data_IF_942451453835
#
_entry.id   IF_942451453835
#
_cell.length_a   1.000
_cell.length_b   1.000
_cell.length_c   1.000
_cell.angle_alpha   90.00
_cell.angle_beta   90.00
_cell.angle_gamma   90.00
#
_symmetry.space_group_name_H-M   'P 1'
#
loop_
_entity.id
_entity.type
_entity.pdbx_description
1 polymer ?
#
# COMPACT_ATOMS: atom_id res chain seq x y z
N UNK A 1 81.57 42.07 6.40
CA UNK A 1 80.58 42.68 5.33
C UNK A 1 79.08 42.25 5.87
N UNK A 2 78.34 43.13 6.01
CA UNK A 2 76.67 42.71 6.28
C UNK A 2 76.39 43.29 4.83
N UNK A 3 75.51 41.93 4.07
CA UNK A 3 74.78 41.96 3.34
C UNK A 3 73.81 43.22 3.17
N UNK A 4 73.85 43.75 1.80
CA UNK A 4 73.36 45.25 1.51
C UNK A 4 71.53 44.81 1.81
N UNK A 5 71.14 45.42 3.08
CA UNK A 5 69.26 45.24 3.14
C UNK A 5 68.64 45.03 1.60
N UNK A 6 68.68 45.78 0.83
CA UNK A 6 68.07 45.81 -0.59
C UNK A 6 68.17 44.22 -0.81
N UNK A 7 69.37 43.77 -1.39
CA UNK A 7 69.60 41.95 -1.63
C UNK A 7 69.43 41.27 -0.47
N UNK A 8 68.77 41.66 0.70
CA UNK A 8 68.06 40.36 1.38
C UNK A 8 66.80 40.68 1.67
N UNK A 9 65.90 41.79 1.07
CA UNK A 9 64.64 42.38 0.59
C UNK A 9 64.98 41.70 -0.52
N UNK A 10 65.11 41.90 -1.56
CA UNK A 10 64.64 40.94 -3.01
C UNK A 10 64.82 39.27 -2.86
N UNK A 11 65.41 39.03 -2.02
CA UNK A 11 65.42 37.53 -2.00
C UNK A 11 64.54 36.78 -0.86
N UNK A 12 64.01 37.76 -0.01
CA UNK A 12 62.77 37.38 0.96
C UNK A 12 61.62 37.54 -0.27
N UNK A 13 60.96 38.96 -0.96
CA UNK A 13 59.98 39.26 -1.65
C UNK A 13 60.00 37.69 -3.00
N UNK A 14 60.72 37.70 -3.74
CA UNK A 14 61.08 36.50 -4.42
C UNK A 14 60.77 35.16 -3.86
N UNK A 15 61.30 34.57 -2.66
CA UNK A 15 60.74 33.57 -1.90
C UNK A 15 59.33 33.22 -1.75
N UNK A 16 59.07 34.41 -0.72
CA UNK A 16 57.45 34.93 -0.91
C UNK A 16 56.58 34.54 -2.11
N UNK A 17 57.07 35.43 -2.56
CA UNK A 17 56.36 35.04 -4.28
C UNK A 17 56.27 33.83 -4.79
N UNK A 18 57.65 32.48 -4.78
CA UNK A 18 57.66 31.03 -5.37
C UNK A 18 56.81 30.59 -4.70
N UNK A 19 56.63 30.60 -2.97
CA UNK A 19 56.60 29.93 -1.99
C UNK A 19 54.16 30.06 -2.09
N UNK A 20 53.70 31.55 -2.45
CA UNK A 20 52.96 32.00 -2.82
C UNK A 20 52.28 31.66 -4.28
N UNK A 21 52.97 31.72 -5.24
CA UNK A 21 52.63 30.86 -6.60
C UNK A 21 52.16 29.84 -6.70
N UNK A 22 53.39 28.92 -5.78
CA UNK A 22 53.45 26.94 -5.92
C UNK A 22 51.67 26.73 -4.72
N UNK A 23 51.90 27.73 -4.00
CA UNK A 23 50.50 27.42 -2.84
C UNK A 23 49.42 27.37 -3.86
N UNK A 24 49.43 28.86 -4.79
CA UNK A 24 48.47 28.59 -5.88
C UNK A 24 48.29 27.46 -6.94
N UNK A 25 49.58 27.08 -7.34
CA UNK A 25 49.52 26.40 -8.27
C UNK A 25 49.12 24.70 -7.81
N UNK A 26 49.88 24.36 -6.11
CA UNK A 26 48.92 23.15 -5.79
C UNK A 26 47.75 23.28 -5.22
N UNK A 27 46.71 24.21 -4.85
CA UNK A 27 45.70 24.34 -4.67
C UNK A 27 44.05 24.28 -5.50
N UNK A 28 44.92 24.99 -6.55
CA UNK A 28 44.08 24.82 -7.67
C UNK A 28 44.16 23.51 -8.78
N UNK A 29 45.18 22.85 -8.59
CA UNK A 29 45.52 21.62 -9.17
C UNK A 29 44.31 20.45 -7.85
N UNK A 30 44.27 20.79 -6.81
CA UNK A 30 43.58 19.88 -5.93
C UNK A 30 42.50 20.13 -5.88
N UNK A 31 41.82 21.26 -6.06
CA UNK A 31 40.22 22.03 -6.31
C UNK A 31 39.71 21.02 -8.00
N UNK A 32 41.10 20.89 -8.97
CA UNK A 32 40.40 20.43 -10.09
C UNK A 32 40.40 19.30 -10.32
N UNK A 33 41.06 18.62 -9.18
CA UNK A 33 40.83 17.11 -8.73
C UNK A 33 39.87 16.51 -7.84
N UNK A 34 39.23 17.34 -7.00
CA UNK A 34 38.04 17.20 -6.48
C UNK A 34 36.76 17.85 -7.20
N UNK A 35 36.60 18.90 -8.40
CA UNK A 35 35.64 18.75 -8.89
C UNK A 35 35.45 17.75 -10.28
N UNK A 36 36.96 16.99 -10.16
CA UNK A 36 36.46 15.72 -11.47
C UNK A 36 35.77 14.60 -10.33
N UNK A 37 36.74 14.43 -8.93
CA UNK A 37 36.03 13.35 -8.17
C UNK A 37 34.73 13.54 -8.12
N UNK A 38 34.15 14.54 -7.67
CA UNK A 38 32.79 15.33 -7.47
C UNK A 38 31.59 14.81 -8.72
N UNK A 39 32.21 15.44 -9.86
CA UNK A 39 31.79 15.30 -10.78
C UNK A 39 31.52 13.69 -11.29
N UNK A 40 32.85 12.68 -10.69
CA UNK A 40 32.37 10.82 -11.24
C UNK A 40 31.23 10.63 -10.07
N UNK A 41 31.63 11.26 -8.75
CA UNK A 41 30.70 10.75 -7.84
C UNK A 41 29.29 11.27 -8.27
N UNK A 42 28.78 12.43 -8.75
CA UNK A 42 27.20 12.54 -9.04
C UNK A 42 26.73 11.91 -10.38
N UNK A 43 27.82 11.84 -11.48
CA UNK A 43 27.05 10.59 -12.48
C UNK A 43 26.98 9.39 -11.71
N UNK A 44 27.73 8.52 -11.24
CA UNK A 44 27.30 7.12 -10.33
C UNK A 44 26.58 7.02 -9.31
N UNK A 45 26.08 8.26 -8.86
CA UNK A 45 24.88 8.41 -8.38
C UNK A 45 23.65 8.90 -9.01
N UNK A 46 24.03 9.60 -9.96
CA UNK A 46 22.56 9.94 -11.25
C UNK A 46 22.47 8.29 -12.01
N UNK A 47 22.98 7.28 -12.04
CA UNK A 47 22.95 6.24 -12.72
C UNK A 47 22.05 4.80 -11.86
N UNK A 48 23.03 5.07 -10.45
CA UNK A 48 22.52 4.31 -9.41
C UNK A 48 20.67 4.68 -9.35
N UNK A 49 20.30 6.17 -9.63
CA UNK A 49 18.99 6.50 -9.02
C UNK A 49 18.02 5.90 -10.09
N UNK A 50 18.81 6.23 -11.58
CA UNK A 50 18.20 6.00 -12.93
C UNK A 50 17.70 4.03 -12.77
N UNK A 51 18.87 3.67 -12.24
CA UNK A 51 18.15 2.07 -12.64
C UNK A 51 17.76 1.34 -11.28
N UNK A 52 17.54 2.76 -10.25
CA UNK A 52 16.49 2.44 -8.99
C UNK A 52 15.22 2.35 -9.70
N UNK A 53 14.87 3.77 -10.77
CA UNK A 53 13.65 4.16 -10.82
C UNK A 53 13.11 2.93 -11.78
N UNK A 54 14.09 2.61 -12.77
CA UNK A 54 13.29 1.45 -13.65
C UNK A 54 13.18 0.39 -12.87
N UNK A 55 13.92 -0.30 -11.60
CA UNK A 55 13.56 -1.45 -11.41
C UNK A 55 12.18 -1.20 -10.52
N UNK A 56 11.85 0.06 -10.11
CA UNK A 56 10.22 0.55 -9.38
C UNK A 56 9.58 0.18 -10.57
N UNK A 57 9.85 1.21 -12.00
CA UNK A 57 8.68 1.21 -13.10
C UNK A 57 8.35 -0.56 -13.49
N UNK A 58 9.56 -1.22 -13.76
CA UNK A 58 9.20 -2.60 -13.49
C UNK A 58 8.22 -3.59 -12.58
N UNK A 59 8.60 -3.42 -11.91
CA UNK A 59 7.93 -3.98 -10.48
C UNK A 59 6.38 -3.54 -10.50
N UNK A 60 6.11 -1.96 -10.77
CA UNK A 60 4.77 -1.45 -11.04
C UNK A 60 4.49 -2.44 -12.51
N UNK A 61 5.27 -2.67 -13.21
CA UNK A 61 4.28 -3.38 -14.37
C UNK A 61 4.00 -4.49 -14.16
N UNK A 62 4.77 -4.96 -13.04
CA UNK A 62 4.72 -6.59 -12.94
C UNK A 62 3.76 -6.91 -12.17
N UNK A 63 3.23 -5.74 -11.18
CA UNK A 63 2.22 -5.86 -10.13
C UNK A 63 0.76 -5.53 -11.10
N UNK A 64 1.17 -5.04 -12.13
CA UNK A 64 -0.36 -4.53 -12.64
C UNK A 64 -0.54 -5.95 -13.60
N UNK A 65 0.44 -6.30 -14.23
CA UNK A 65 0.16 -7.30 -14.88
C UNK A 65 -0.38 -8.46 -14.09
N UNK A 66 0.03 -8.91 -13.18
CA UNK A 66 -0.78 -10.09 -12.65
C UNK A 66 -1.99 -9.57 -11.74
N UNK A 67 -2.65 -8.34 -11.52
CA UNK A 67 -3.31 -7.65 -11.16
C UNK A 67 -4.41 -8.04 -12.81
N UNK A 68 -4.09 -7.91 -13.37
CA UNK A 68 -4.95 -8.04 -14.84
C UNK A 68 -5.00 -9.49 -15.21
N UNK A 69 -4.39 -9.94 -14.80
CA UNK A 69 -4.28 -11.39 -14.89
C UNK A 69 -5.34 -11.84 -13.85
N UNK A 70 -6.02 -11.27 -12.88
CA UNK A 70 -7.17 -11.07 -11.91
C UNK A 70 -8.16 -10.74 -12.39
N UNK A 71 -8.32 -9.54 -12.81
CA UNK A 71 -9.16 -8.94 -13.65
C UNK A 71 -9.84 -9.46 -14.91
N UNK A 72 -9.38 -10.99 -15.40
CA UNK A 72 -9.95 -12.10 -16.52
C UNK A 72 -10.27 -13.24 -15.64
N UNK A 73 -9.96 -13.66 -14.84
CA UNK A 73 -10.45 -14.49 -13.43
C UNK A 73 -11.85 -14.68 -13.47
N UNK A 74 -12.90 -15.52 -14.11
CA UNK A 74 -14.46 -15.33 -13.67
C UNK A 74 -14.82 -16.27 -12.70
N UNK A 75 -14.26 -17.33 -12.33
CA UNK A 75 -14.42 -18.18 -11.26
C UNK A 75 -13.07 -18.15 -10.01
N UNK A 76 -13.26 -18.77 -9.04
CA UNK A 76 -12.24 -19.04 -8.30
C UNK A 76 -11.25 -20.08 -8.84
N UNK A 77 -11.72 -21.16 -9.08
CA UNK A 77 -10.57 -21.97 -10.14
C UNK A 77 -9.97 -21.67 -11.29
N UNK A 78 -10.12 -20.27 -11.61
CA UNK A 78 -9.50 -19.41 -12.82
C UNK A 78 -8.29 -18.46 -12.28
N UNK A 79 -8.06 -18.87 -10.89
CA UNK A 79 -7.36 -18.02 -10.07
C UNK A 79 -5.88 -18.49 -10.18
N UNK A 80 -4.80 -18.11 -10.32
CA UNK A 80 -3.65 -19.17 -10.16
C UNK A 80 -3.01 -18.48 -8.81
N UNK A 81 -2.56 -20.02 -8.23
CA UNK A 81 -1.56 -19.53 -7.25
C UNK A 81 -0.28 -18.92 -7.45
N UNK A 82 0.13 -17.81 -6.46
CA UNK A 82 1.42 -17.19 -7.39
C UNK A 82 2.23 -17.55 -6.54
N UNK A 83 2.42 -18.36 -5.11
CA UNK A 83 3.86 -18.81 -4.34
C UNK A 83 4.62 -17.55 -4.01
N UNK A 84 4.09 -16.75 -3.95
CA UNK A 84 5.34 -15.22 -3.45
C UNK A 84 4.51 -15.10 -1.77
N UNK A 85 5.86 -14.46 -1.40
CA UNK A 85 5.05 -13.79 0.24
C UNK A 85 4.37 -12.26 0.45
N UNK A 86 4.44 -12.05 -0.90
CA UNK A 86 2.68 -10.86 -0.54
C UNK A 86 1.36 -10.91 -0.93
N UNK A 87 0.74 -10.43 -0.43
CA UNK A 87 -0.33 -10.23 -0.65
C UNK A 87 -0.81 -9.47 -1.65
N UNK A 88 -1.80 -10.04 -2.68
CA UNK A 88 -2.43 -9.39 -4.31
C UNK A 88 -3.29 -9.51 -4.28
N UNK A 89 -4.19 -8.12 -4.69
CA UNK A 89 -5.28 -8.11 -4.45
C UNK A 89 -5.70 -7.10 -5.10
N UNK A 90 -7.15 -7.58 -6.28
CA UNK A 90 -7.96 -6.75 -7.26
C UNK A 90 -9.28 -6.46 -7.40
N UNK A 91 -9.84 -5.27 -7.05
CA UNK A 91 -11.13 -5.28 -6.93
C UNK A 91 -11.89 -4.54 -7.78
N UNK A 92 -12.71 -4.99 -8.46
CA UNK A 92 -13.47 -4.97 -9.62
C UNK A 92 -14.57 -4.23 -9.48
N UNK A 93 -14.59 -3.07 -9.34
CA UNK A 93 -15.96 -2.28 -9.12
C UNK A 93 -16.63 -1.98 -7.63
N UNK A 94 -16.27 -3.04 -6.80
CA UNK A 94 -16.76 -3.26 -5.40
C UNK A 94 -18.35 -4.66 -6.26
N UNK A 95 -18.20 -5.19 -7.09
CA UNK A 95 -19.12 -6.03 -7.39
C UNK A 95 -17.99 -7.59 -6.87
N UNK A 96 -16.77 -7.18 -6.91
CA UNK A 96 -15.73 -8.93 -6.70
C UNK A 96 -14.73 -8.07 -6.30
N UNK A 97 -13.79 -8.96 -5.63
CA UNK A 97 -12.57 -8.74 -4.80
C UNK A 97 -11.84 -10.21 -5.26
N UNK A 98 -10.73 -9.82 -5.62
CA UNK A 98 -9.90 -11.27 -6.52
C UNK A 98 -8.61 -11.25 -5.26
N UNK A 99 -7.92 -11.82 -4.44
CA UNK A 99 -7.17 -11.43 -3.85
C UNK A 99 -5.73 -13.06 -3.61
N UNK A 100 -4.84 -13.31 -3.58
CA UNK A 100 -3.77 -14.07 -2.92
C UNK A 100 -3.09 -14.05 -1.77
N UNK A 101 -3.82 -15.11 -0.94
CA UNK A 101 -2.81 -14.61 0.31
C UNK A 101 -1.46 -15.47 0.45
N UNK A 102 -0.16 -15.26 1.02
CA UNK A 102 1.51 -16.02 1.12
C UNK A 102 0.75 -16.63 2.45
N UNK A 103 2.54 -17.51 2.07
CA UNK A 103 2.29 -18.53 3.78
C UNK A 103 2.19 -17.72 4.70
N UNK A 104 1.50 -18.11 6.02
CA UNK A 104 1.02 -17.41 6.93
C UNK A 104 -0.49 -17.22 8.11
N UNK A 105 -0.31 -17.28 9.23
CA UNK A 105 -1.71 -17.08 9.63
C UNK A 105 -2.43 -16.24 8.98
N UNK A 106 -3.48 -16.25 8.27
CA UNK A 106 -4.60 -14.95 7.53
C UNK A 106 -5.82 -14.67 8.28
N UNK A 107 -6.52 -13.79 8.29
CA UNK A 107 -7.95 -13.37 8.51
C UNK A 107 -8.65 -12.62 7.56
N UNK A 108 -9.18 -12.80 7.20
CA UNK A 108 -10.50 -11.83 6.71
C UNK A 108 -11.46 -11.52 7.22
N UNK A 109 -11.94 -10.31 7.52
CA UNK A 109 -12.14 -9.53 8.32
C UNK A 109 -13.43 -8.81 7.02
N UNK A 110 -14.70 -9.40 7.23
CA UNK A 110 -15.66 -8.59 6.37
C UNK A 110 -16.55 -8.39 7.16
N UNK A 111 -16.95 -6.87 6.73
CA UNK A 111 -17.87 -5.25 7.91
C UNK A 111 -18.73 -5.42 7.16
N UNK A 112 -20.01 -5.62 7.11
CA UNK A 112 -20.50 -4.85 6.65
C UNK A 112 -22.08 -3.66 7.63
N UNK A 113 -22.27 -2.26 7.05
CA UNK A 113 -22.73 -1.44 7.84
C UNK A 113 -23.94 -0.96 7.09
N UNK A 114 -25.16 -1.06 7.08
CA UNK A 114 -25.83 -0.46 6.61
C UNK A 114 -26.94 0.61 7.76
N UNK A 115 -27.13 2.14 6.40
CA UNK A 115 -27.88 2.97 7.35
C UNK A 115 -29.22 3.55 6.62
N UNK A 116 -30.05 3.73 7.18
CA UNK A 116 -31.20 4.93 6.52
C UNK A 116 -29.82 5.57 5.55
N UNK A 117 -30.70 6.13 4.74
CA UNK A 117 -30.17 7.15 3.85
C UNK A 117 -31.67 8.62 4.31
N UNK A 118 -30.91 9.49 4.56
CA UNK A 118 -31.89 11.09 4.27
C UNK A 118 -32.08 10.96 2.55
N UNK A 119 -33.28 10.99 1.92
CA UNK A 119 -33.96 10.63 0.62
C UNK A 119 -32.73 11.85 -0.49
N UNK A 120 -31.94 11.15 -1.26
CA UNK A 120 -31.85 11.97 -2.64
C UNK A 120 -32.19 11.53 -3.47
N UNK A 121 -33.39 11.43 -3.59
CA UNK A 121 -34.38 11.37 -4.75
C UNK A 121 -35.88 12.47 -4.70
N UNK A 122 -35.11 13.47 -5.93
CA UNK A 122 -36.33 14.30 -6.04
C UNK A 122 -37.96 13.84 -6.53
N UNK A 123 -38.70 13.93 -5.76
CA UNK A 123 -40.00 13.65 -5.50
C UNK A 123 -40.60 14.67 -4.97
N UNK A 124 -41.66 15.54 -5.07
CA UNK A 124 -42.43 16.19 -4.27
C UNK A 124 -43.77 16.02 -4.08
N UNK A 125 -43.77 14.48 -3.28
CA UNK A 125 -44.68 13.81 -3.25
C UNK A 125 -44.50 12.51 -2.36
N UNK A 126 -43.01 12.95 -1.78
CA UNK A 126 -43.16 11.53 -0.68
C UNK A 126 -43.63 12.06 0.54
N UNK A 127 -44.64 11.25 1.19
CA UNK A 127 -45.07 11.38 2.73
C UNK A 127 -43.76 11.20 3.40
N UNK A 128 -43.77 11.83 4.67
CA UNK A 128 -42.42 11.27 5.64
C UNK A 128 -42.50 9.76 5.82
N UNK A 129 -41.07 9.23 5.44
CA UNK A 129 -41.18 7.98 6.12
C UNK A 129 -41.11 7.49 7.53
N UNK A 130 -41.76 6.93 8.29
CA UNK A 130 -41.82 6.72 9.72
C UNK A 130 -40.76 6.85 9.81
N UNK A 131 -40.26 7.64 10.93
CA UNK A 131 -38.96 7.73 11.60
C UNK A 131 -38.42 6.44 12.39
N UNK A 132 -39.43 6.13 13.45
CA UNK A 132 -39.32 4.55 13.88
C UNK A 132 -39.26 3.56 12.79
N UNK A 133 -39.69 3.66 11.72
CA UNK A 133 -39.47 2.49 10.57
C UNK A 133 -38.37 2.73 9.98
N UNK A 134 -37.53 3.68 9.69
CA UNK A 134 -36.42 4.19 9.42
C UNK A 134 -35.34 3.56 10.19
N UNK A 135 -35.39 3.97 11.67
CA UNK A 135 -33.86 3.85 12.57
C UNK A 135 -33.95 2.38 12.72
N UNK A 136 -34.95 1.42 12.78
CA UNK A 136 -34.99 0.01 13.08
C UNK A 136 -34.74 -0.85 11.95
N UNK A 137 -34.61 0.16 10.82
CA UNK A 137 -33.87 -0.82 9.57
C UNK A 137 -31.99 -0.58 9.75
N UNK A 138 -31.39 0.20 10.31
CA UNK A 138 -29.81 0.60 10.41
C UNK A 138 -29.23 -0.20 11.50
N UNK A 139 -28.12 -0.81 10.93
CA UNK A 139 -27.43 -2.30 11.32
C UNK A 139 -25.77 -2.52 10.98
N UNK A 140 -25.19 -3.45 11.93
CA UNK A 140 -24.03 -4.21 11.19
C UNK A 140 -24.26 -5.76 11.33
N UNK A 141 -23.32 -6.59 10.49
CA UNK A 141 -22.57 -7.53 10.66
C UNK A 141 -21.09 -7.33 10.22
N UNK A 142 -20.02 -8.57 11.30
CA UNK A 142 -19.01 -8.59 11.01
C UNK A 142 -18.75 -10.31 10.83
N UNK A 143 -17.74 -10.31 10.34
CA UNK A 143 -17.71 -12.18 9.84
C UNK A 143 -15.78 -12.07 10.13
N UNK A 144 -15.48 -12.84 10.83
CA UNK A 144 -13.89 -13.24 10.79
C UNK A 144 -13.36 -14.50 9.94
N UNK A 145 -12.94 -14.94 9.17
CA UNK A 145 -12.82 -15.90 8.50
C UNK A 145 -11.09 -16.42 8.41
N UNK A 146 -11.11 -17.21 9.04
CA UNK A 146 -9.45 -18.16 9.08
C UNK A 146 -9.42 -18.41 7.64
N UNK A 147 -8.23 -18.04 6.68
CA UNK A 147 -8.51 -18.15 5.69
C UNK A 147 -6.78 -19.48 5.72
N UNK A 148 -7.38 -19.90 4.32
CA UNK A 148 -5.68 -21.54 3.95
C UNK A 148 -4.56 -20.36 3.32
N UNK A 149 -3.51 -20.43 3.83
CA UNK A 149 -2.24 -19.74 3.02
C UNK A 149 -2.13 -20.34 1.68
N UNK A 150 -0.94 -19.52 0.78
CA UNK A 150 -0.46 -19.89 -0.01
C UNK A 150 -1.59 -20.20 -1.07
N UNK A 151 -3.15 -19.37 -0.84
CA UNK A 151 -3.99 -19.62 -2.12
C UNK A 151 -4.57 -18.52 -2.31
N UNK A 152 -5.56 -18.58 -3.67
CA UNK A 152 -6.24 -17.47 -3.65
C UNK A 152 -8.07 -17.53 -4.14
N UNK A 153 -8.46 -16.65 -3.43
CA UNK A 153 -9.66 -16.06 -3.18
C UNK A 153 -10.70 -15.33 -4.08
N UNK A 154 -11.89 -15.60 -4.45
CA UNK A 154 -12.76 -14.70 -4.71
C UNK A 154 -13.79 -14.10 -4.17
N UNK A 155 -14.15 -13.23 -3.67
CA UNK A 155 -15.14 -12.58 -2.92
C UNK A 155 -15.83 -11.60 -3.87
N UNK A 156 -17.28 -12.67 -3.95
CA UNK A 156 -18.14 -11.58 -4.95
C UNK A 156 -19.46 -11.25 -4.18
N UNK A 157 -20.27 -10.55 -4.57
CA UNK A 157 -21.56 -10.12 -3.98
C UNK A 157 -22.29 -10.68 -3.99
N UNK A 158 -23.70 -11.27 -3.39
CA UNK A 158 -24.76 -12.04 -3.60
C UNK A 158 -26.04 -10.87 -4.00
N UNK A 159 -26.67 -11.31 -5.21
CA UNK A 159 -27.89 -10.63 -5.46
C UNK A 159 -27.98 -9.50 -6.79
N UNK A 160 -28.68 -9.97 -7.76
CA UNK A 160 -28.67 -9.10 -9.15
C UNK A 160 -28.91 -7.55 -8.53
N UNK A 161 -28.82 -6.70 -9.47
CA UNK A 161 -28.90 -5.21 -9.68
C UNK A 161 -30.66 -4.61 -10.49
N UNK A 162 -31.01 -6.10 -10.66
CA UNK A 162 -32.14 -5.40 -11.48
C UNK A 162 -33.46 -5.50 -10.85
N UNK A 163 -33.56 -6.65 -9.93
CA UNK A 163 -34.43 -6.94 -9.20
C UNK A 163 -34.53 -7.21 -7.95
N UNK A 164 -35.35 -6.18 -7.05
CA UNK A 164 -35.50 -6.85 -5.56
C UNK A 164 -35.20 -8.39 -4.82
N UNK A 165 -33.71 -8.46 -4.71
CA UNK A 165 -33.35 -9.71 -4.08
C UNK A 165 -32.07 -9.38 -2.76
N UNK A 166 -32.49 -10.35 -2.13
CA UNK A 166 -31.43 -10.31 -0.63
C UNK A 166 -29.92 -10.34 -0.70
N UNK A 167 -29.22 -9.49 -0.30
CA UNK A 167 -27.88 -8.85 -0.36
C UNK A 167 -27.19 -10.08 0.44
N UNK A 168 -26.04 -10.36 -0.04
CA UNK A 168 -24.92 -11.08 0.94
C UNK A 168 -23.55 -10.98 0.28
N UNK A 169 -22.47 -11.74 0.59
CA UNK A 169 -21.69 -12.11 -0.16
C UNK A 169 -21.16 -13.47 -0.01
N UNK A 170 -20.37 -13.97 -1.03
CA UNK A 170 -19.63 -15.50 -1.42
C UNK A 170 -18.28 -15.45 -1.26
N UNK A 171 -17.56 -16.17 -0.56
CA UNK A 171 -15.97 -16.44 -0.16
C UNK A 171 -15.68 -17.49 -1.27
N UNK A 172 -14.98 -17.98 -2.34
CA UNK A 172 -14.61 -19.20 -2.73
C UNK A 172 -12.93 -18.49 -2.45
N UNK A 173 -12.30 -20.75 -2.78
CA UNK A 173 -11.13 -20.37 -2.85
C UNK A 173 -11.21 -21.17 -4.22
N UNK A 174 -9.58 -21.15 -5.17
CA UNK A 174 -9.46 -21.86 -5.56
C UNK A 174 -9.29 -23.58 -5.50
N UNK A 175 -9.48 -24.17 -4.35
CA UNK A 175 -9.38 -25.24 -4.01
C UNK A 175 -10.20 -25.46 -2.77
N UNK A 176 -11.94 -25.50 -3.14
CA UNK A 176 -12.64 -26.07 -2.39
C UNK A 176 -12.58 -27.37 -1.31
N UNK A 177 -11.51 -28.39 -1.79
CA UNK A 177 -11.64 -29.14 -0.85
C UNK A 177 -10.81 -28.86 0.61
N UNK A 178 -10.05 -27.74 0.60
CA UNK A 178 -9.43 -27.05 1.60
C UNK A 178 -10.00 -25.81 2.68
N UNK A 179 -11.36 -25.31 1.81
CA UNK A 179 -11.83 -24.35 2.03
C UNK A 179 -13.06 -24.57 1.28
N UNK A 180 -14.02 -25.23 1.75
CA UNK A 180 -15.24 -24.81 1.76
C UNK A 180 -16.32 -23.19 0.86
N UNK A 181 -16.61 -23.36 0.15
CA UNK A 181 -17.30 -21.78 -0.53
C UNK A 181 -18.25 -21.68 0.86
N UNK A 182 -17.96 -20.37 1.56
CA UNK A 182 -19.09 -19.17 2.41
C UNK A 182 -19.86 -18.59 2.02
N UNK A 183 -21.11 -18.52 2.06
CA UNK A 183 -21.92 -17.71 1.80
C UNK A 183 -22.87 -17.38 3.00
N UNK A 184 -23.03 -15.63 3.08
CA UNK A 184 -23.47 -15.34 4.17
C UNK A 184 -24.79 -14.16 3.41
N UNK A 185 -25.90 -14.07 3.96
CA UNK A 185 -26.43 -13.34 3.53
C UNK A 185 -26.85 -12.06 5.06
N UNK A 186 -27.08 -10.60 4.29
CA UNK A 186 -27.56 -9.73 5.29
C UNK A 186 -29.01 -10.12 5.92
N UNK A 187 -29.19 -9.43 6.98
CA UNK A 187 -30.55 -9.56 7.79
C UNK A 187 -31.26 -8.64 7.46
N UNK A 188 -31.68 -8.56 6.12
CA UNK A 188 -32.41 -7.49 5.53
C UNK A 188 -33.57 -8.01 4.64
N UNK A 189 -34.68 -7.67 4.41
CA UNK A 189 -35.51 -7.63 2.91
C UNK A 189 -34.89 -7.20 1.76
N UNK A 190 -35.32 -8.01 0.89
CA UNK A 190 -35.09 -8.23 -0.65
C UNK A 190 -34.89 -6.59 -0.92
N UNK A 191 -33.80 -5.60 -1.50
CA UNK A 191 -33.73 -4.56 -1.33
C UNK A 191 -33.52 -4.62 -3.02
N UNK A 192 -34.34 -3.58 -3.84
CA UNK A 192 -34.15 -2.99 -5.03
C UNK A 192 -33.12 -1.81 -4.82
N UNK A 193 -31.29 -2.54 -5.73
CA UNK A 193 -30.45 -1.61 -5.79
C UNK A 193 -30.68 -0.27 -6.91
N UNK A 194 -30.32 1.19 -5.90
CA UNK A 194 -30.07 1.70 -7.00
C UNK A 194 -28.62 2.76 -6.68
N UNK A 195 -27.91 2.49 -7.84
CA UNK A 195 -26.52 2.82 -8.12
C UNK A 195 -25.52 2.41 -6.26
N UNK A 196 -24.54 2.74 -6.51
CA UNK A 196 -23.15 2.52 -5.49
C UNK A 196 -21.77 3.61 -6.00
N UNK A 197 -21.28 3.60 -5.00
CA UNK A 197 -20.20 3.96 -4.78
C UNK A 197 -19.17 3.04 -4.69
N UNK A 198 -17.83 2.61 -5.83
CA UNK A 198 -16.81 2.17 -5.65
C UNK A 198 -15.44 2.73 -5.53
N UNK A 199 -14.51 2.31 -5.50
CA UNK A 199 -13.77 2.63 -5.66
C UNK A 199 -12.45 1.35 -6.01
N UNK A 200 -11.40 1.14 -7.17
CA UNK A 200 -10.77 0.41 -7.69
C UNK A 200 -9.49 0.24 -7.10
N UNK A 201 -9.06 -0.51 -6.66
CA UNK A 201 -7.67 -0.48 -6.05
C UNK A 201 -7.23 -1.80 -6.51
N UNK A 202 -6.04 -1.86 -6.97
CA UNK A 202 -4.90 -2.88 -7.19
C UNK A 202 -3.65 -2.87 -6.13
N UNK A 203 -3.65 -4.19 -5.41
CA UNK A 203 -2.23 -3.60 -4.23
C UNK A 203 -1.47 -5.01 -4.50
N UNK A 204 -0.10 -4.89 -3.89
CA UNK A 204 0.77 -5.89 -3.87
C UNK A 204 1.87 -5.51 -2.64
N UNK A 205 1.36 -5.96 -1.50
CA UNK A 205 1.99 -5.42 -0.38
C UNK A 205 2.42 -7.28 0.55
N UNK A 206 3.16 -6.76 1.51
CA UNK A 206 3.95 -7.80 2.93
C UNK A 206 3.02 -7.74 3.88
N UNK A 207 2.09 -8.77 4.01
CA UNK A 207 1.64 -8.94 5.34
C UNK A 207 1.89 -7.99 6.70
N UNK A 208 1.77 -6.99 7.29
CA UNK A 208 1.41 -6.52 7.84
C UNK A 208 2.66 -5.49 7.74
N UNK A 209 2.46 -5.04 6.55
CA UNK A 209 3.60 -4.08 5.83
C UNK A 209 3.00 -2.51 6.93
N UNK A 210 4.15 -1.70 7.46
CA UNK A 210 4.03 -0.62 7.75
C UNK A 210 4.37 0.49 6.56
N UNK A 211 3.85 1.41 6.43
CA UNK A 211 4.10 2.48 5.58
C UNK A 211 5.33 3.25 5.94
N UNK A 212 6.17 3.79 4.99
CA UNK A 212 6.99 4.47 5.18
C UNK A 212 6.94 5.94 5.88
N UNK A 213 5.91 6.97 5.69
CA UNK A 213 5.72 7.62 6.26
C UNK A 213 4.78 7.82 7.67
N UNK A 214 4.57 6.34 8.48
CA UNK A 214 4.64 6.16 9.89
C UNK A 214 6.11 6.12 10.61
N UNK A 215 6.66 4.96 9.77
CA UNK A 215 7.75 4.89 10.55
C UNK A 215 8.47 6.27 11.05
N UNK A 216 8.47 7.47 10.09
CA UNK A 216 9.40 8.85 10.62
C UNK A 216 8.71 9.31 11.59
N UNK A 217 6.95 9.27 12.41
CA UNK A 217 6.46 9.09 12.85
C UNK A 217 6.93 8.91 14.53
N UNK A 218 6.88 7.74 14.22
CA UNK A 218 6.59 6.85 15.48
C UNK A 218 8.32 6.20 16.65
N UNK A 219 8.74 7.31 16.74
CA UNK A 219 9.55 7.68 18.02
C UNK A 219 9.09 6.86 19.24
N UNK A 220 10.01 5.68 19.17
CA UNK A 220 9.13 5.44 20.88
C UNK A 220 8.16 5.00 21.42
N UNK A 221 7.15 4.34 20.26
CA UNK A 221 6.12 3.45 20.54
C UNK A 221 6.18 2.20 19.55
N UNK A 222 5.96 1.09 20.09
CA UNK A 222 5.84 -0.65 19.53
C UNK A 222 4.67 -0.32 18.35
N UNK A 223 5.55 -0.57 16.92
CA UNK A 223 4.67 -0.51 15.65
C UNK A 223 3.63 -1.74 15.98
N UNK A 224 2.49 -1.09 15.81
CA UNK A 224 1.53 -2.01 15.63
C UNK A 224 1.11 -2.12 14.35
N UNK A 225 0.86 -3.10 13.14
CA UNK A 225 0.73 -2.70 12.21
C UNK A 225 -1.05 -3.22 12.05
N UNK A 226 -1.58 -2.28 10.86
CA UNK A 226 -2.93 -1.81 11.22
C UNK A 226 -3.48 -3.15 10.02
N UNK A 227 -4.50 -3.68 10.08
CA UNK A 227 -5.45 -4.59 9.31
C UNK A 227 -5.30 -3.98 7.85
N UNK A 228 -5.28 -4.67 7.00
CA UNK A 228 -4.54 -4.48 5.48
C UNK A 228 -6.14 -4.41 5.03
N UNK A 229 -6.42 -3.51 4.38
CA UNK A 229 -8.05 -2.99 3.88
C UNK A 229 -7.62 -3.27 2.46
N UNK A 230 -8.64 -4.52 2.02
CA UNK A 230 -8.30 -4.95 0.66
C UNK A 230 -9.34 -4.05 0.09
N UNK A 231 -10.74 -4.08 0.35
CA UNK A 231 -11.74 -3.24 -0.57
C UNK A 231 -12.46 -2.22 0.59
N UNK A 232 -13.24 -1.31 0.24
CA UNK A 232 -14.25 -0.78 0.72
C UNK A 232 -15.13 -0.29 -0.48
N UNK A 233 -16.64 -0.15 -0.41
CA UNK A 233 -17.57 0.00 -1.42
C UNK A 233 -18.67 0.08 -0.41
N UNK A 234 -19.42 1.02 -0.98
CA UNK A 234 -20.97 1.55 -0.69
C UNK A 234 -21.94 1.17 -1.74
N UNK A 235 -23.05 0.50 -1.39
CA UNK A 235 -24.41 0.53 -2.47
C UNK A 235 -25.60 0.80 -1.55
N UNK A 236 -26.41 1.54 -2.68
CA UNK A 236 -27.81 2.35 -2.61
C UNK A 236 -28.86 1.14 -2.64
N UNK A 237 -29.59 1.71 -2.22
CA UNK A 237 -31.12 1.23 -2.82
C UNK A 237 -32.08 1.38 -1.46
N UNK A 238 -33.49 0.80 -2.01
CA UNK A 238 -34.66 0.59 -1.10
C UNK A 238 -35.32 -0.86 -0.70
N UNK A 239 -36.05 -0.48 0.18
CA UNK A 239 -36.90 -1.51 0.63
C UNK A 239 -37.85 -0.67 1.05
N UNK A 240 -39.01 -0.43 0.85
CA UNK A 240 -40.04 0.05 0.47
C UNK A 240 -39.87 1.52 0.19
N UNK A 241 -40.38 2.27 0.89
CA UNK A 241 -39.91 3.91 0.60
C UNK A 241 -39.01 4.36 1.38
N UNK A 242 -38.14 3.44 2.02
CA UNK A 242 -36.79 3.54 3.02
C UNK A 242 -35.21 3.89 2.40
N UNK A 243 -34.79 4.48 2.01
CA UNK A 243 -33.19 4.73 1.33
C UNK A 243 -32.59 4.06 2.02
N UNK A 244 -31.66 3.12 1.75
CA UNK A 244 -30.33 2.19 2.61
C UNK A 244 -29.17 2.67 1.86
N UNK A 245 -28.07 2.88 2.50
CA UNK A 245 -26.91 3.04 2.36
C UNK A 245 -26.37 1.61 2.97
N UNK A 246 -25.80 0.30 1.97
CA UNK A 246 -24.78 -0.45 2.81
C UNK A 246 -23.60 -0.85 2.52
N UNK A 247 -22.56 -0.36 3.24
CA UNK A 247 -21.37 -0.37 3.42
C UNK A 247 -20.78 -1.60 4.02
N UNK A 248 -19.95 -2.02 2.33
CA UNK A 248 -19.03 -3.73 2.43
C UNK A 248 -17.48 -2.88 3.05
N UNK A 249 -16.81 -3.68 3.71
CA UNK A 249 -15.49 -3.13 3.72
C UNK A 249 -14.88 -4.92 4.48
N UNK A 250 -13.53 -4.63 3.33
CA UNK A 250 -12.86 -6.21 3.60
C UNK A 250 -11.38 -6.01 4.15
N UNK A 251 -11.33 -6.61 5.11
CA UNK A 251 -9.94 -6.03 5.86
C UNK A 251 -9.45 -7.33 5.97
N UNK A 252 -7.69 -7.40 6.01
CA UNK A 252 -7.07 -8.86 6.24
C UNK A 252 -5.77 -8.50 7.49
N UNK A 253 -6.22 -9.30 8.11
CA UNK A 253 -5.29 -9.54 9.35
C UNK A 253 -4.30 -10.30 9.31
N UNK A 254 -2.78 -10.60 9.66
CA UNK A 254 -1.92 -11.42 9.49
C UNK A 254 -1.35 -11.68 10.44
N UNK A 255 -0.86 -13.06 10.71
CA UNK A 255 -0.54 -13.09 12.27
C UNK A 255 1.23 -12.75 12.21
N UNK A 256 2.19 -12.50 10.93
CA UNK A 256 3.14 -12.45 10.96
C UNK A 256 3.85 -11.05 11.75
N UNK A 257 5.04 -10.60 11.96
CA UNK A 257 5.91 -9.41 12.49
C UNK A 257 5.63 -8.08 11.63
N UNK A 258 5.35 -6.70 12.17
CA UNK A 258 5.46 -5.73 10.81
C UNK A 258 6.81 -5.94 10.46
N UNK A 259 6.22 -5.47 8.98
CA UNK A 259 7.53 -5.87 8.16
C UNK A 259 7.79 -4.19 7.75
N UNK A 260 9.12 -3.83 6.86
CA UNK A 260 9.06 -2.84 6.04
C UNK A 260 9.35 -3.28 4.59
N UNK A 261 8.99 -3.12 3.26
CA UNK A 261 9.81 -3.60 2.14
C UNK A 261 10.95 -3.01 1.95
N UNK A 262 11.81 -3.65 1.14
CA UNK A 262 13.44 -3.79 0.94
C UNK A 262 13.71 -1.80 0.57
N UNK A 263 12.50 -1.02 -0.75
CA UNK A 263 12.19 -0.76 -1.14
C UNK A 263 12.19 1.37 -0.51
N UNK A 264 11.47 0.85 0.94
CA UNK A 264 11.03 1.57 1.70
C UNK A 264 12.04 1.60 2.64
N UNK A 265 12.43 0.63 2.94
CA UNK A 265 13.62 0.61 3.76
C UNK A 265 14.88 1.44 3.49
N UNK A 266 15.51 1.16 2.05
CA UNK A 266 16.76 2.28 1.47
C UNK A 266 15.95 2.95 1.47
N UNK A 267 15.01 3.87 0.97
CA UNK A 267 14.79 5.01 1.03
C UNK A 267 14.46 5.72 2.51
N UNK A 268 14.53 5.43 3.24
CA UNK A 268 14.82 5.44 5.01
C UNK A 268 16.49 5.88 5.22
N UNK A 269 16.78 4.54 5.28
CA UNK A 269 18.57 4.74 4.86
C UNK A 269 18.63 5.86 4.06
N UNK A 270 18.85 6.14 2.94
CA UNK A 270 19.02 7.26 2.40
C UNK A 270 18.11 8.65 2.90
N UNK A 271 17.75 8.84 3.69
CA UNK A 271 16.88 10.21 4.08
C UNK A 271 17.05 10.36 5.24
N UNK A 272 17.21 9.37 6.06
CA UNK A 272 18.00 9.37 7.62
C UNK A 272 18.95 8.34 7.85
N UNK A 273 19.68 8.74 9.21
CA UNK A 273 20.73 8.22 9.76
C UNK A 273 20.44 6.96 9.93
N UNK A 274 21.38 6.03 9.68
CA UNK A 274 22.44 5.29 9.68
C UNK A 274 21.40 3.59 10.67
N UNK A 275 20.27 4.12 11.36
CA UNK A 275 19.80 2.85 12.20
C UNK A 275 19.08 1.80 11.63
N UNK A 276 19.83 0.61 11.35
CA UNK A 276 18.97 -0.70 10.98
C UNK A 276 17.50 -1.01 11.29
N UNK A 277 16.94 -0.47 10.51
CA UNK A 277 15.16 -1.13 10.38
C UNK A 277 14.59 -2.54 11.54
N UNK A 278 15.68 -3.05 10.65
CA UNK A 278 15.55 -4.26 11.69
C UNK A 278 16.29 -5.26 10.47
N UNK A 279 16.00 -6.62 11.13
CA UNK A 279 16.62 -7.66 10.14
C UNK A 279 16.11 -8.28 9.19
N UNK A 280 16.61 -8.60 8.49
CA UNK A 280 16.07 -9.10 6.77
C UNK A 280 15.75 -10.33 7.01
N UNK A 281 14.62 -10.68 6.72
CA UNK A 281 13.68 -11.55 6.33
C UNK A 281 13.51 -12.50 5.39
N UNK A 282 14.45 -12.45 4.19
CA UNK A 282 14.02 -12.69 2.65
C UNK A 282 13.30 -12.22 2.09
N UNK A 283 13.23 -12.65 0.73
CA UNK A 283 12.43 -11.93 0.06
C UNK A 283 11.49 -10.42 -0.20
N UNK A 284 13.00 -9.46 -0.04
CA UNK A 284 12.70 -8.46 0.06
C UNK A 284 11.55 -7.54 0.92
N UNK A 285 12.01 -8.13 2.46
CA UNK A 285 10.87 -7.78 3.53
C UNK A 285 12.61 -7.27 4.67
N UNK A 286 12.08 -6.65 5.71
CA UNK A 286 13.17 -6.54 7.11
C UNK A 286 12.00 -6.53 7.89
N UNK A 287 11.77 -7.26 9.37
CA UNK A 287 11.20 -7.06 10.30
C UNK A 287 11.31 -5.35 10.98
N UNK A 288 10.01 -4.96 11.33
CA UNK A 288 10.55 -3.74 11.83
C UNK A 288 11.17 -3.91 13.77
N UNK A 289 12.21 -3.07 14.38
CA UNK A 289 12.59 -3.19 15.43
C UNK A 289 11.59 -2.56 16.51
N UNK A 290 10.90 -3.36 17.78
CA UNK A 290 10.33 -2.89 18.45
C UNK A 290 11.15 -2.77 19.50
N UNK A 291 11.60 -1.53 19.66
CA UNK A 291 11.81 -1.59 21.27
C UNK A 291 11.21 -0.90 22.30
#
# INVERSE_FOLDING_TARGET
MMPKFATVLFCCTLATLITGLGWVAVTRRSIAADIVALRQELESLHKSTRLEKARRDQFSNDVDLIANVFDHCRTAEDLPRLGGHRIISNSDNGESVAFYVPEGGHQLGVRCVWKPTADKTNSATSTEPDTATAESLAGESTWSIPLVAERSYLFDRVGSWNDAQPIGWKLACEDESSFPVRTEMLPLPPLRANGGSWSTYRRAVFPNQVNFKVLGNATGRGFMPSPLRLAEWSRFGRIDNVGLKITFELTLTSDNPPVVSATDAEVFLILSKGDRLGDSLGGGRYAVRTH
#
